data_IF_352615121657
#
_entry.id   IF_352615121657
#
_cell.length_a   1.000
_cell.length_b   1.000
_cell.length_c   1.000
_cell.angle_alpha   90.00
_cell.angle_beta   90.00
_cell.angle_gamma   90.00
#
_symmetry.space_group_name_H-M   'P 1'
#
loop_
_entity.id
_entity.type
_entity.pdbx_description
1 polymer ?
2 non-polymer ?
3 non-polymer ?
4 non-polymer ?
5 water ?
#
# COMPACT_ATOMS: atom_id res chain seq x y z
N UNK A 1 13.48 -8.30 9.35
CA UNK A 1 13.55 -6.89 8.96
C UNK A 1 13.64 -5.99 10.21
N UNK A 2 12.50 -5.67 10.87
CA UNK A 2 12.50 -4.81 12.07
C UNK A 2 12.79 -5.58 13.38
N UNK A 3 13.51 -4.92 14.31
CA UNK A 3 13.83 -5.49 15.62
C UNK A 3 12.60 -5.50 16.56
N UNK A 4 12.72 -6.14 17.72
CA UNK A 4 11.67 -6.16 18.74
C UNK A 4 11.22 -4.70 19.07
N UNK A 5 9.90 -4.51 19.25
CA UNK A 5 9.28 -3.22 19.52
C UNK A 5 9.59 -2.15 18.41
N UNK A 6 9.77 -2.61 17.15
CA UNK A 6 9.99 -1.74 15.99
C UNK A 6 9.16 -2.21 14.81
N UNK A 7 8.77 -1.27 13.94
CA UNK A 7 8.09 -1.55 12.68
C UNK A 7 8.70 -0.71 11.59
N UNK A 8 8.44 -1.12 10.33
CA UNK A 8 8.74 -0.31 9.17
C UNK A 8 7.42 0.22 8.65
N UNK A 9 7.45 1.45 8.15
CA UNK A 9 6.27 2.10 7.58
C UNK A 9 6.63 2.79 6.27
N UNK A 10 5.76 2.61 5.29
CA UNK A 10 5.83 3.29 4.01
C UNK A 10 4.53 4.07 3.87
N UNK A 11 4.67 5.35 3.59
CA UNK A 11 3.52 6.21 3.41
C UNK A 11 3.24 6.44 1.95
N UNK A 12 2.02 6.11 1.54
CA UNK A 12 1.54 6.22 0.18
C UNK A 12 0.41 7.25 0.13
N UNK A 13 0.71 8.38 -0.48
CA UNK A 13 -0.22 9.50 -0.63
C UNK A 13 -0.95 9.51 -1.99
N UNK A 14 -2.23 9.13 -1.98
CA UNK A 14 -3.08 9.15 -3.19
C UNK A 14 -3.95 10.40 -3.26
N UNK A 15 -3.73 11.37 -2.34
CA UNK A 15 -4.48 12.63 -2.36
C UNK A 15 -3.89 13.53 -3.46
N UNK A 16 -4.64 14.56 -3.90
CA UNK A 16 -4.26 15.48 -4.98
C UNK A 16 -3.21 16.59 -4.60
N UNK A 17 -2.76 16.57 -3.34
CA UNK A 17 -1.80 17.53 -2.84
C UNK A 17 -0.91 16.92 -1.76
N UNK A 18 0.01 17.74 -1.20
CA UNK A 18 0.91 17.26 -0.16
C UNK A 18 0.10 16.95 1.09
N UNK A 19 0.56 15.95 1.82
CA UNK A 19 -0.06 15.57 3.08
C UNK A 19 1.02 15.59 4.17
N UNK A 20 0.75 16.28 5.29
CA UNK A 20 1.69 16.29 6.44
C UNK A 20 1.24 15.16 7.35
N UNK A 21 2.18 14.35 7.78
CA UNK A 21 1.91 13.20 8.61
C UNK A 21 2.69 13.26 9.92
N UNK A 22 2.04 12.87 11.01
CA UNK A 22 2.66 12.54 12.27
C UNK A 22 2.06 11.22 12.68
N UNK A 23 2.82 10.46 13.46
CA UNK A 23 2.35 9.22 14.05
C UNK A 23 2.71 9.30 15.49
N UNK A 24 1.70 9.21 16.38
CA UNK A 24 1.97 9.28 17.82
C UNK A 24 1.80 7.95 18.52
N UNK A 25 2.50 7.81 19.64
CA UNK A 25 2.36 6.69 20.55
C UNK A 25 1.29 7.03 21.58
N UNK A 26 1.35 6.38 22.74
CA UNK A 26 0.35 6.56 23.80
C UNK A 26 0.49 7.82 24.69
N UNK A 27 1.54 8.66 24.48
CA UNK A 27 1.77 9.80 25.39
C UNK A 27 2.20 11.11 24.70
N UNK A 28 1.49 11.52 23.62
CA UNK A 28 1.79 12.73 22.82
C UNK A 28 3.27 12.69 22.36
N UNK A 29 3.75 11.49 21.98
CA UNK A 29 5.15 11.29 21.57
C UNK A 29 5.21 10.91 20.09
N UNK A 30 5.86 11.76 19.28
CA UNK A 30 6.00 11.54 17.84
C UNK A 30 6.97 10.46 17.53
N UNK A 31 6.52 9.47 16.76
CA UNK A 31 7.32 8.35 16.31
C UNK A 31 7.79 8.61 14.89
N UNK A 32 7.07 9.49 14.17
CA UNK A 32 7.35 9.84 12.79
C UNK A 32 6.75 11.20 12.50
N UNK A 33 7.50 12.04 11.77
CA UNK A 33 7.06 13.37 11.33
C UNK A 33 7.50 13.38 9.88
N UNK A 34 6.54 13.43 8.96
CA UNK A 34 6.82 13.27 7.53
C UNK A 34 5.93 14.16 6.62
N UNK A 35 6.52 14.75 5.57
CA UNK A 35 5.76 15.48 4.57
C UNK A 35 5.78 14.59 3.31
N UNK A 36 4.61 14.23 2.78
CA UNK A 36 4.53 13.32 1.64
C UNK A 36 3.83 13.96 0.44
N UNK A 37 4.53 13.98 -0.70
CA UNK A 37 4.00 14.54 -1.95
C UNK A 37 2.95 13.60 -2.55
N UNK A 38 2.12 14.13 -3.44
CA UNK A 38 1.10 13.38 -4.15
C UNK A 38 1.78 12.28 -5.00
N UNK A 39 1.28 11.07 -4.88
CA UNK A 39 1.74 9.85 -5.55
C UNK A 39 3.19 9.47 -5.18
N UNK A 40 3.51 9.70 -3.91
CA UNK A 40 4.75 9.31 -3.23
C UNK A 40 4.30 8.65 -1.91
N UNK A 41 5.11 7.84 -1.20
CA UNK A 41 6.51 7.44 -1.46
C UNK A 41 6.56 6.03 -2.06
N UNK A 42 7.05 5.87 -3.31
CA UNK A 42 7.13 4.53 -3.92
C UNK A 42 8.30 3.70 -3.33
N UNK A 43 9.42 4.36 -2.90
CA UNK A 43 10.61 3.64 -2.41
C UNK A 43 11.32 4.26 -1.20
N UNK A 44 10.55 4.88 -0.30
CA UNK A 44 11.06 5.52 0.92
C UNK A 44 10.31 4.92 2.10
N UNK A 45 11.05 4.60 3.17
CA UNK A 45 10.53 3.91 4.34
C UNK A 45 11.07 4.49 5.64
N UNK A 46 10.31 4.34 6.70
CA UNK A 46 10.73 4.80 8.01
C UNK A 46 10.62 3.70 9.03
N UNK A 47 11.47 3.79 10.06
CA UNK A 47 11.45 2.87 11.17
C UNK A 47 10.79 3.60 12.35
N UNK A 48 9.80 2.95 12.97
CA UNK A 48 9.06 3.48 14.11
C UNK A 48 9.32 2.61 15.34
N UNK A 49 9.52 3.26 16.49
CA UNK A 49 9.72 2.56 17.76
C UNK A 49 8.38 2.43 18.50
N UNK A 50 8.02 1.22 18.87
CA UNK A 50 6.81 0.95 19.63
C UNK A 50 7.15 0.92 21.12
N UNK A 51 6.13 1.03 21.98
CA UNK A 51 6.29 1.00 23.43
C UNK A 51 5.98 -0.39 23.96
N UNK A 52 5.43 -1.26 23.10
CA UNK A 52 5.07 -2.63 23.45
C UNK A 52 5.17 -3.50 22.21
N UNK A 53 4.84 -4.81 22.33
CA UNK A 53 4.88 -5.75 21.20
C UNK A 53 3.75 -5.48 20.20
N UNK A 54 2.68 -4.82 20.68
CA UNK A 54 1.50 -4.43 19.93
C UNK A 54 1.06 -3.07 20.43
N UNK A 55 0.54 -2.25 19.52
CA UNK A 55 0.11 -0.91 19.85
C UNK A 55 -0.84 -0.38 18.82
N UNK A 56 -1.72 0.52 19.24
CA UNK A 56 -2.61 1.26 18.34
C UNK A 56 -1.90 2.61 18.14
N UNK A 57 -1.51 2.91 16.91
CA UNK A 57 -0.80 4.16 16.62
C UNK A 57 -1.77 5.23 16.16
N UNK A 58 -1.46 6.49 16.48
CA UNK A 58 -2.33 7.62 16.17
C UNK A 58 -1.80 8.34 14.95
N UNK A 59 -2.52 8.23 13.85
CA UNK A 59 -2.02 8.85 12.62
C UNK A 59 -2.73 10.16 12.41
N UNK A 60 -1.97 11.24 12.41
CA UNK A 60 -2.51 12.56 12.19
C UNK A 60 -2.09 12.99 10.82
N UNK A 61 -3.05 13.46 10.02
CA UNK A 61 -2.80 13.84 8.63
C UNK A 61 -3.39 15.18 8.34
N UNK A 62 -2.58 16.09 7.77
CA UNK A 62 -3.07 17.39 7.34
C UNK A 62 -3.14 17.42 5.80
N UNK A 63 -4.29 17.84 5.27
CA UNK A 63 -4.54 18.01 3.84
C UNK A 63 -5.32 19.29 3.71
N UNK A 64 -4.69 20.31 3.14
CA UNK A 64 -5.27 21.66 3.06
C UNK A 64 -5.62 22.15 4.48
N UNK A 65 -6.89 22.47 4.75
CA UNK A 65 -7.33 22.98 6.06
C UNK A 65 -7.95 21.91 6.95
N UNK A 66 -7.65 20.62 6.65
CA UNK A 66 -8.14 19.51 7.46
C UNK A 66 -6.98 18.91 8.22
N UNK A 67 -7.23 18.48 9.45
CA UNK A 67 -6.25 17.72 10.23
C UNK A 67 -7.02 16.54 10.80
N UNK A 68 -6.86 15.39 10.15
CA UNK A 68 -7.60 14.19 10.55
C UNK A 68 -6.77 13.33 11.50
N UNK A 69 -7.45 12.48 12.26
CA UNK A 69 -6.87 11.58 13.26
C UNK A 69 -7.42 10.19 12.94
N UNK A 70 -6.54 9.25 12.55
CA UNK A 70 -6.96 7.87 12.22
C UNK A 70 -6.07 6.90 12.99
N UNK A 71 -6.67 5.95 13.69
CA UNK A 71 -5.90 4.99 14.47
C UNK A 71 -5.82 3.64 13.82
N UNK A 72 -4.64 3.04 13.85
CA UNK A 72 -4.44 1.71 13.24
C UNK A 72 -3.48 0.94 14.17
N UNK A 73 -3.81 -0.34 14.41
CA UNK A 73 -3.01 -1.21 15.27
C UNK A 73 -1.85 -1.84 14.53
N UNK A 74 -0.73 -1.99 15.21
CA UNK A 74 0.46 -2.60 14.60
C UNK A 74 1.03 -3.66 15.57
N UNK A 75 1.88 -4.54 15.02
CA UNK A 75 2.60 -5.56 15.78
C UNK A 75 4.08 -5.43 15.42
N UNK A 76 4.95 -5.58 16.41
CA UNK A 76 6.40 -5.53 16.26
C UNK A 76 6.93 -6.46 15.14
N UNK A 77 8.07 -6.09 14.56
CA UNK A 77 8.80 -6.86 13.54
C UNK A 77 7.98 -7.07 12.26
N UNK A 78 7.13 -6.11 11.92
CA UNK A 78 6.32 -6.13 10.72
C UNK A 78 6.57 -4.85 9.96
N UNK A 79 6.25 -4.89 8.66
CA UNK A 79 6.34 -3.78 7.70
C UNK A 79 4.92 -3.48 7.26
N UNK A 80 4.56 -2.19 7.18
CA UNK A 80 3.24 -1.70 6.83
C UNK A 80 3.28 -0.60 5.77
N UNK A 81 2.18 -0.45 5.03
CA UNK A 81 2.02 0.64 4.09
C UNK A 81 0.78 1.38 4.52
N UNK A 82 0.90 2.69 4.66
CA UNK A 82 -0.23 3.54 5.00
C UNK A 82 -0.70 4.19 3.72
N UNK A 83 -1.91 3.82 3.29
CA UNK A 83 -2.46 4.40 2.08
C UNK A 83 -3.40 5.55 2.46
N UNK A 84 -3.04 6.79 2.07
CA UNK A 84 -3.81 8.03 2.30
C UNK A 84 -4.58 8.33 1.05
N UNK A 85 -5.90 8.51 1.20
CA UNK A 85 -6.76 8.74 0.06
C UNK A 85 -7.84 9.75 0.37
N UNK A 86 -8.30 10.45 -0.66
CA UNK A 86 -9.38 11.39 -0.52
C UNK A 86 -10.67 10.60 -0.32
N UNK A 87 -11.39 10.95 0.76
CA UNK A 87 -12.63 10.32 1.22
C UNK A 87 -13.72 11.40 1.34
N UNK A 88 -14.40 11.62 0.21
CA UNK A 88 -15.42 12.65 0.06
C UNK A 88 -14.75 14.01 0.01
N UNK A 89 -15.14 14.91 0.94
CA UNK A 89 -14.55 16.24 1.09
C UNK A 89 -13.41 16.21 2.16
N UNK A 90 -13.01 14.99 2.56
CA UNK A 90 -11.97 14.77 3.55
C UNK A 90 -10.95 13.73 3.05
N UNK A 91 -10.09 13.29 3.93
CA UNK A 91 -9.11 12.25 3.65
C UNK A 91 -9.26 11.21 4.73
N UNK A 92 -8.85 10.00 4.39
CA UNK A 92 -8.78 8.90 5.31
C UNK A 92 -7.57 8.05 4.94
N UNK A 93 -7.25 7.11 5.79
CA UNK A 93 -6.12 6.23 5.56
C UNK A 93 -6.51 4.81 5.88
N UNK A 94 -5.79 3.89 5.28
CA UNK A 94 -5.91 2.47 5.54
C UNK A 94 -4.47 1.97 5.74
N UNK A 95 -4.28 1.02 6.65
CA UNK A 95 -2.96 0.46 6.91
C UNK A 95 -2.95 -0.98 6.47
N UNK A 96 -1.98 -1.36 5.63
CA UNK A 96 -1.85 -2.75 5.20
C UNK A 96 -0.52 -3.30 5.66
N UNK A 97 -0.53 -4.56 6.12
CA UNK A 97 0.65 -5.29 6.56
C UNK A 97 1.26 -5.94 5.33
N UNK A 98 2.59 -5.81 5.15
CA UNK A 98 3.33 -6.43 4.05
C UNK A 98 3.84 -7.86 4.36
N UNK A 99 4.00 -8.72 3.31
CA UNK A 99 4.55 -10.08 3.49
C UNK A 99 6.07 -10.11 3.64
N UNK A 100 6.58 -11.08 4.38
CA UNK A 100 8.01 -11.28 4.54
C UNK A 100 8.59 -12.31 3.60
N UNK A 101 7.80 -12.77 2.59
CA UNK A 101 8.24 -13.80 1.63
C UNK A 101 9.00 -13.17 0.45
N UNK A 102 10.23 -13.66 0.23
CA UNK A 102 11.13 -13.23 -0.83
C UNK A 102 10.80 -14.03 -2.11
N UNK A 103 10.51 -13.38 -3.28
CA UNK A 103 10.26 -14.16 -4.51
C UNK A 103 11.48 -14.99 -4.89
N UNK A 104 11.23 -16.16 -5.47
CA UNK A 104 12.29 -17.03 -5.96
C UNK A 104 13.03 -16.29 -7.07
N UNK A 105 14.27 -16.71 -7.38
CA UNK A 105 15.07 -16.12 -8.46
C UNK A 105 14.29 -16.18 -9.79
N UNK A 106 14.25 -15.07 -10.51
CA UNK A 106 13.52 -14.96 -11.78
C UNK A 106 12.08 -14.52 -11.60
N UNK A 107 11.62 -14.45 -10.33
CA UNK A 107 10.26 -14.04 -9.99
C UNK A 107 10.22 -12.69 -9.28
N UNK A 108 9.01 -12.11 -9.26
CA UNK A 108 8.64 -10.91 -8.55
C UNK A 108 7.31 -11.26 -7.87
N UNK A 109 6.88 -10.46 -6.90
CA UNK A 109 5.57 -10.67 -6.24
C UNK A 109 4.77 -9.39 -6.41
N UNK A 110 3.45 -9.52 -6.56
CA UNK A 110 2.57 -8.36 -6.76
C UNK A 110 1.31 -8.53 -5.92
N UNK A 111 0.67 -7.40 -5.58
CA UNK A 111 -0.56 -7.31 -4.80
C UNK A 111 -1.33 -6.10 -5.29
N UNK A 112 -2.66 -6.12 -5.14
CA UNK A 112 -3.50 -5.03 -5.62
C UNK A 112 -4.40 -4.46 -4.56
N UNK A 113 -4.66 -3.16 -4.68
CA UNK A 113 -5.62 -2.42 -3.91
C UNK A 113 -6.52 -1.78 -4.92
N UNK A 114 -7.81 -2.13 -4.86
CA UNK A 114 -8.81 -1.62 -5.75
C UNK A 114 -9.56 -0.45 -5.12
N UNK A 115 -9.42 0.77 -5.69
CA UNK A 115 -10.14 1.96 -5.15
C UNK A 115 -11.48 2.20 -5.86
N UNK A 116 -11.74 1.50 -6.98
CA UNK A 116 -13.00 1.66 -7.74
C UNK A 116 -14.22 1.15 -6.97
N UNK A 117 -15.41 1.43 -7.51
CA UNK A 117 -16.67 1.03 -6.87
C UNK A 117 -17.19 -0.33 -7.31
N UNK A 118 -16.36 -1.11 -8.07
CA UNK A 118 -16.70 -2.44 -8.59
C UNK A 118 -15.62 -3.47 -8.30
N UNK A 119 -16.01 -4.72 -7.98
CA UNK A 119 -15.10 -5.83 -7.70
C UNK A 119 -14.32 -6.17 -8.96
N UNK A 120 -13.04 -6.50 -8.81
CA UNK A 120 -12.16 -6.78 -9.94
C UNK A 120 -11.53 -8.14 -9.87
N UNK A 121 -11.35 -8.76 -11.03
CA UNK A 121 -10.59 -10.00 -11.13
C UNK A 121 -9.38 -9.66 -11.99
N UNK A 122 -8.18 -9.86 -11.45
CA UNK A 122 -6.94 -9.65 -12.20
C UNK A 122 -6.61 -11.03 -12.75
N UNK A 123 -6.76 -11.18 -14.06
CA UNK A 123 -6.57 -12.44 -14.77
C UNK A 123 -5.16 -12.62 -15.30
N UNK A 124 -4.20 -12.94 -14.40
CA UNK A 124 -2.82 -13.24 -14.79
C UNK A 124 -2.73 -14.73 -15.20
N UNK A 125 -3.45 -15.59 -14.46
CA UNK A 125 -3.62 -17.03 -14.69
C UNK A 125 -5.13 -17.29 -14.72
N UNK A 126 -5.65 -18.01 -15.76
CA UNK A 126 -7.10 -18.29 -15.85
C UNK A 126 -7.55 -19.39 -14.89
N UNK A 127 -6.62 -20.22 -14.42
CA UNK A 127 -6.89 -21.32 -13.47
C UNK A 127 -6.60 -20.92 -12.02
N UNK A 128 -6.24 -19.64 -11.80
CA UNK A 128 -5.93 -19.08 -10.50
C UNK A 128 -6.46 -17.62 -10.39
N UNK A 129 -7.81 -17.44 -10.20
CA UNK A 129 -8.35 -16.07 -10.09
C UNK A 129 -7.70 -15.20 -9.01
N UNK A 130 -7.55 -13.89 -9.30
CA UNK A 130 -6.99 -12.95 -8.33
C UNK A 130 -8.04 -11.84 -8.06
N UNK A 131 -8.85 -12.02 -7.00
CA UNK A 131 -9.92 -11.08 -6.61
C UNK A 131 -9.38 -9.87 -5.90
N UNK A 132 -9.91 -8.70 -6.26
CA UNK A 132 -9.63 -7.41 -5.64
C UNK A 132 -10.97 -6.72 -5.37
N UNK A 133 -11.45 -6.85 -4.13
CA UNK A 133 -12.71 -6.28 -3.68
C UNK A 133 -12.79 -4.77 -3.88
N UNK A 134 -13.98 -4.29 -4.19
CA UNK A 134 -14.27 -2.86 -4.38
C UNK A 134 -14.02 -2.08 -3.09
N UNK A 135 -14.01 -0.73 -3.21
CA UNK A 135 -13.88 0.22 -2.12
C UNK A 135 -12.73 -0.09 -1.17
N UNK A 136 -11.53 -0.16 -1.76
CA UNK A 136 -10.23 -0.33 -1.10
C UNK A 136 -10.00 -1.75 -0.60
N UNK A 137 -10.57 -2.73 -1.32
CA UNK A 137 -10.30 -4.14 -1.06
C UNK A 137 -8.86 -4.45 -1.43
N UNK A 138 -8.22 -5.34 -0.68
CA UNK A 138 -6.81 -5.75 -0.88
C UNK A 138 -6.83 -7.17 -1.43
N UNK A 139 -6.02 -7.43 -2.47
CA UNK A 139 -5.95 -8.76 -3.07
C UNK A 139 -4.92 -9.61 -2.31
N UNK A 140 -4.90 -10.91 -2.59
CA UNK A 140 -3.85 -11.78 -2.06
C UNK A 140 -2.55 -11.42 -2.85
N UNK A 141 -1.38 -11.75 -2.31
CA UNK A 141 -0.12 -11.60 -3.05
C UNK A 141 -0.06 -12.68 -4.15
N UNK A 142 0.63 -12.41 -5.25
CA UNK A 142 0.80 -13.38 -6.34
C UNK A 142 2.22 -13.27 -6.87
N UNK A 143 2.92 -14.41 -6.99
CA UNK A 143 4.28 -14.43 -7.53
C UNK A 143 4.15 -14.56 -9.03
N UNK A 144 4.93 -13.78 -9.78
CA UNK A 144 4.87 -13.78 -11.25
C UNK A 144 6.28 -13.75 -11.76
N UNK A 145 6.46 -14.08 -13.04
CA UNK A 145 7.78 -13.95 -13.63
C UNK A 145 8.18 -12.46 -13.71
N UNK A 146 9.47 -12.18 -13.55
CA UNK A 146 10.05 -10.86 -13.77
C UNK A 146 9.83 -10.57 -15.30
N UNK A 147 9.63 -9.30 -15.65
CA UNK A 147 9.38 -8.89 -17.02
C UNK A 147 8.36 -7.79 -17.14
N UNK A 148 7.94 -7.49 -18.38
CA UNK A 148 7.00 -6.43 -18.70
C UNK A 148 5.59 -6.95 -18.86
N UNK A 149 4.62 -6.28 -18.24
CA UNK A 149 3.22 -6.67 -18.32
C UNK A 149 2.40 -5.47 -18.82
N UNK A 150 2.43 -5.14 -20.13
CA UNK A 150 1.71 -3.94 -20.62
C UNK A 150 0.20 -4.07 -20.76
N UNK A 151 -0.37 -5.28 -20.82
CA UNK A 151 -1.81 -5.42 -21.03
C UNK A 151 -2.42 -6.59 -20.29
N UNK A 152 -2.50 -6.49 -18.97
CA UNK A 152 -3.05 -7.53 -18.12
C UNK A 152 -4.60 -7.58 -18.21
N UNK A 153 -5.17 -8.79 -18.34
CA UNK A 153 -6.63 -8.98 -18.44
C UNK A 153 -7.31 -8.76 -17.09
N UNK A 154 -8.30 -7.83 -17.02
CA UNK A 154 -9.01 -7.48 -15.78
C UNK A 154 -10.55 -7.50 -15.96
N UNK A 155 -11.28 -8.34 -15.17
CA UNK A 155 -12.76 -8.49 -15.29
C UNK A 155 -13.57 -7.82 -14.18
N UNK A 156 -14.78 -7.33 -14.53
CA UNK A 156 -15.74 -6.67 -13.63
C UNK A 156 -17.17 -6.59 -14.20
N UNK A 157 -18.02 -7.64 -14.17
CA UNK A 157 -17.88 -9.07 -13.84
C UNK A 157 -18.51 -9.79 -15.04
N UNK A 158 -18.84 -8.97 -16.05
CA UNK A 158 -19.27 -9.33 -17.40
C UNK A 158 -18.69 -8.29 -18.39
N UNK A 159 -17.72 -7.49 -17.87
CA UNK A 159 -16.95 -6.44 -18.56
C UNK A 159 -15.45 -6.80 -18.58
N UNK A 160 -14.74 -6.44 -19.67
CA UNK A 160 -13.29 -6.64 -19.84
C UNK A 160 -12.52 -5.29 -19.82
N UNK A 161 -11.38 -5.26 -19.11
CA UNK A 161 -10.53 -4.08 -18.93
C UNK A 161 -9.04 -4.48 -19.04
N UNK A 162 -8.20 -3.61 -19.65
CA UNK A 162 -6.75 -3.84 -19.77
C UNK A 162 -5.99 -3.00 -18.75
N UNK A 163 -4.91 -3.56 -18.16
CA UNK A 163 -4.11 -2.85 -17.18
C UNK A 163 -2.60 -2.98 -17.43
N UNK A 164 -1.92 -1.83 -17.50
CA UNK A 164 -0.47 -1.81 -17.70
C UNK A 164 0.27 -1.81 -16.33
N UNK A 165 1.23 -2.74 -16.15
CA UNK A 165 2.01 -2.88 -14.91
C UNK A 165 3.46 -2.43 -15.04
N UNK A 166 3.91 -2.19 -16.26
CA UNK A 166 5.29 -1.79 -16.52
C UNK A 166 6.25 -2.95 -16.33
N UNK A 167 7.50 -2.63 -15.96
CA UNK A 167 8.59 -3.58 -15.74
C UNK A 167 8.62 -4.08 -14.29
N UNK A 168 8.59 -5.40 -14.08
CA UNK A 168 8.69 -5.97 -12.72
C UNK A 168 10.07 -6.57 -12.59
N UNK A 169 10.90 -6.05 -11.66
CA UNK A 169 12.30 -6.50 -11.42
C UNK A 169 12.44 -7.74 -10.56
N UNK A 170 13.52 -8.49 -10.83
CA UNK A 170 13.90 -9.69 -10.09
C UNK A 170 13.93 -9.39 -8.57
N UNK A 171 13.27 -10.25 -7.81
CA UNK A 171 13.25 -10.29 -6.35
C UNK A 171 12.49 -9.19 -5.67
N UNK A 172 11.70 -8.44 -6.41
CA UNK A 172 11.00 -7.29 -5.87
C UNK A 172 9.50 -7.60 -5.68
N UNK A 173 8.88 -7.03 -4.62
CA UNK A 173 7.46 -7.17 -4.32
C UNK A 173 6.81 -5.79 -4.54
N UNK A 174 5.75 -5.77 -5.32
CA UNK A 174 5.09 -4.54 -5.71
C UNK A 174 3.68 -4.45 -5.20
N UNK A 175 3.23 -3.22 -4.96
CA UNK A 175 1.86 -2.90 -4.62
C UNK A 175 1.34 -2.03 -5.77
N UNK A 176 0.19 -2.41 -6.35
CA UNK A 176 -0.48 -1.64 -7.40
C UNK A 176 -1.79 -1.11 -6.86
N UNK A 177 -1.97 0.19 -6.92
CA UNK A 177 -3.23 0.78 -6.45
C UNK A 177 -4.02 1.13 -7.72
N UNK A 178 -5.18 0.50 -7.92
CA UNK A 178 -6.02 0.70 -9.12
C UNK A 178 -6.81 1.98 -8.88
N UNK A 179 -6.55 3.04 -9.67
CA UNK A 179 -7.18 4.34 -9.40
C UNK A 179 -8.32 4.72 -10.32
N UNK A 180 -8.21 4.42 -11.62
CA UNK A 180 -9.22 4.77 -12.63
C UNK A 180 -9.31 3.73 -13.74
N UNK A 186 -7.97 0.04 -17.27
CA UNK A 186 -7.65 0.37 -15.87
C UNK A 186 -6.31 1.07 -15.72
N UNK A 187 -6.22 1.98 -14.72
CA UNK A 187 -5.02 2.75 -14.40
C UNK A 187 -4.54 2.41 -12.98
N UNK A 188 -3.24 2.15 -12.81
CA UNK A 188 -2.69 1.79 -11.49
C UNK A 188 -1.37 2.44 -11.15
N UNK A 189 -1.27 2.88 -9.90
CA UNK A 189 -0.07 3.48 -9.35
C UNK A 189 0.78 2.38 -8.71
N UNK A 190 2.07 2.38 -9.01
CA UNK A 190 3.03 1.35 -8.60
C UNK A 190 3.94 1.76 -7.46
N UNK A 191 3.92 0.97 -6.39
CA UNK A 191 4.78 1.20 -5.23
C UNK A 191 5.54 -0.09 -4.95
N UNK A 192 6.67 0.02 -4.27
CA UNK A 192 7.46 -1.16 -3.95
C UNK A 192 7.50 -1.38 -2.45
N UNK A 193 7.23 -2.64 -2.03
CA UNK A 193 7.30 -3.02 -0.61
C UNK A 193 8.77 -2.99 -0.22
N UNK A 194 9.10 -2.64 1.03
CA UNK A 194 10.48 -2.57 1.52
C UNK A 194 11.32 -3.83 1.22
X LIG B 1 -7.41 -0.45 11.89
X LIG B 1 -6.77 -0.32 10.62
X LIG B 1 -6.68 -1.45 12.76
X LIG B 1 -6.72 -2.73 12.14
X LIG B 1 -7.31 -1.53 14.13
X LIG B 1 -6.82 -0.51 14.98
X LIG C 1 12.38 9.97 1.65
X LIG D 1 8.29 14.28 0.24
X LIG D 1 9.33 14.08 0.90
X LIG D 1 7.74 15.44 0.15
X LIG D 1 7.63 13.00 -0.47
X LIG D 1 7.01 13.26 -1.32
X LIG D 1 8.39 12.32 -0.84
X LIG D 1 7.03 12.43 0.23
X LIG E 1 -6.06 8.33 18.29
#
# INVERSE_FOLDING_TARGET
MAASQEIFLQVLNLADGDVKVTVLGSRNNSLLVESVSSFQNTTHYSKLHLEAKSQDLHFHLKYNSLSVHNDHSVEEKNCYQLLIHQDGESISSMLVKDTGIKPANGMAAIRFINTLHKDLNISLDTDAPLSVGKDYGVSAYRTVLRGKYPAVHCETEDKVFSLDLGQLDFGTTYLFVITNITSQGLQAWKAEDI
GOL C1 O1 C2 O2 C3 O3
CS CS
ACT C O OXT CH3 H1 H2 H3
CS CS
#
